data_IF_733539851915
#
_entry.id   IF_733539851915
#
_cell.length_a   1.000
_cell.length_b   1.000
_cell.length_c   1.000
_cell.angle_alpha   90.00
_cell.angle_beta   90.00
_cell.angle_gamma   90.00
#
_symmetry.space_group_name_H-M   'P 1'
#
loop_
_entity.id
_entity.type
_entity.pdbx_description
1 polymer ?
#
# COMPACT_ATOMS: atom_id res chain seq x y z
N UNK A 1 9.76 -25.60 -8.63
CA UNK A 1 10.15 -24.56 -7.73
C UNK A 1 10.99 -23.78 -7.53
N UNK A 2 10.71 -22.71 -8.12
CA UNK A 2 12.06 -21.62 -7.54
C UNK A 2 12.01 -21.69 -6.39
N UNK A 3 13.55 -21.52 -5.71
CA UNK A 3 13.71 -21.51 -4.72
C UNK A 3 13.75 -19.77 -4.33
N UNK A 4 13.28 -19.30 -3.72
CA UNK A 4 13.01 -17.86 -3.74
C UNK A 4 14.63 -17.12 -3.22
N UNK A 5 15.16 -16.51 -3.71
CA UNK A 5 16.71 -15.63 -3.29
C UNK A 5 16.48 -15.46 -2.28
N UNK A 6 15.49 -15.12 -1.30
CA UNK A 6 14.85 -14.10 -0.51
C UNK A 6 14.91 -14.80 1.23
N UNK A 7 15.67 -14.48 2.24
CA UNK A 7 15.65 -15.06 3.55
C UNK A 7 14.43 -14.26 4.26
N UNK A 8 13.54 -14.77 5.17
CA UNK A 8 13.00 -13.58 5.93
C UNK A 8 13.39 -13.97 7.47
N UNK A 9 13.18 -12.95 7.92
CA UNK A 9 14.15 -12.38 8.98
C UNK A 9 12.81 -12.04 10.16
N UNK A 10 12.82 -12.53 11.56
CA UNK A 10 12.40 -11.29 12.11
C UNK A 10 13.33 -10.93 13.26
N UNK A 11 12.78 -9.46 13.02
CA UNK A 11 13.67 -7.91 13.79
C UNK A 11 13.10 -7.43 14.81
N UNK A 12 14.03 -7.63 16.42
CA UNK A 12 13.05 -6.71 17.35
C UNK A 12 13.50 -5.21 16.81
N UNK A 13 13.94 -4.96 16.23
CA UNK A 13 15.35 -3.75 15.83
C UNK A 13 13.75 -2.48 15.23
N UNK A 14 13.01 -2.79 15.08
CA UNK A 14 11.72 -1.76 14.56
C UNK A 14 12.66 -0.15 15.48
N UNK A 15 12.89 0.63 14.88
CA UNK A 15 13.23 1.90 15.40
C UNK A 15 12.08 2.95 15.09
N UNK A 16 11.79 3.31 16.91
CA UNK A 16 10.60 3.80 17.27
C UNK A 16 9.69 3.00 17.45
N UNK A 17 7.75 4.11 17.47
CA UNK A 17 7.05 3.04 18.15
C UNK A 17 6.46 2.10 16.89
N UNK A 18 6.62 0.68 16.98
CA UNK A 18 6.56 -0.05 15.50
C UNK A 18 5.18 0.14 14.98
N UNK A 19 3.78 0.46 16.14
CA UNK A 19 2.88 0.23 15.46
C UNK A 19 2.60 2.02 14.95
N UNK A 20 3.65 2.93 14.65
CA UNK A 20 3.05 4.37 14.13
C UNK A 20 4.38 4.06 13.28
N UNK A 21 4.52 2.91 12.51
CA UNK A 21 5.34 2.64 11.20
C UNK A 21 4.27 2.07 10.73
N UNK A 22 3.78 3.00 9.59
CA UNK A 22 2.88 2.11 8.18
C UNK A 22 3.85 1.22 7.20
N UNK A 23 2.44 0.68 6.78
CA UNK A 23 3.45 0.05 5.47
C UNK A 23 4.46 -1.27 5.18
N UNK A 24 4.54 -1.79 6.81
CA UNK A 24 5.18 -2.94 7.29
C UNK A 24 4.65 -3.93 7.59
N UNK A 25 5.34 -5.34 7.76
CA UNK A 25 4.81 -6.20 8.46
C UNK A 25 5.47 -6.63 9.96
N UNK A 26 4.36 -6.42 10.95
CA UNK A 26 4.42 -7.07 12.25
C UNK A 26 4.33 -8.37 12.66
N UNK A 27 5.45 -8.97 13.34
CA UNK A 27 5.54 -9.85 14.20
C UNK A 27 4.83 -9.57 15.57
N UNK A 28 4.45 -10.40 15.98
CA UNK A 28 4.32 -10.69 17.54
C UNK A 28 4.09 -12.15 18.34
N UNK A 29 5.51 -11.95 19.13
CA UNK A 29 5.44 -13.50 19.37
C UNK A 29 4.51 -13.79 20.75
N UNK A 30 4.01 -14.27 21.51
CA UNK A 30 3.55 -14.53 22.82
C UNK A 30 3.20 -15.91 23.57
N UNK A 31 3.75 -15.80 24.50
CA UNK A 31 3.81 -17.20 25.63
C UNK A 31 2.47 -17.32 26.13
N UNK A 32 1.79 -18.54 25.95
CA UNK A 32 0.47 -19.25 26.65
C UNK A 32 0.93 -19.35 28.10
N UNK A 33 0.05 -18.74 29.27
CA UNK A 33 0.19 -18.24 30.30
C UNK A 33 -1.16 -18.87 30.90
N UNK A 34 -2.18 -19.95 30.34
CA UNK A 34 -3.67 -20.64 30.87
C UNK A 34 -4.66 -19.71 30.38
N UNK A 35 -5.97 -19.72 30.95
CA UNK A 35 -6.93 -19.61 30.31
C UNK A 35 -7.85 -18.73 31.39
N UNK A 36 -8.53 -17.72 30.98
CA UNK A 36 -8.94 -16.54 31.44
C UNK A 36 -10.71 -16.76 31.06
N UNK A 37 -11.46 -16.71 31.90
CA UNK A 37 -13.10 -16.21 31.42
C UNK A 37 -12.87 -14.83 30.73
N UNK A 38 -13.97 -14.56 30.09
CA UNK A 38 -13.91 -13.58 29.34
C UNK A 38 -15.72 -13.44 29.08
N UNK A 39 -16.02 -12.05 29.31
CA UNK A 39 -17.51 -12.10 28.59
C UNK A 39 -17.79 -10.63 27.66
N UNK A 40 -16.21 -10.27 26.49
CA UNK A 40 -16.15 -10.19 25.76
C UNK A 40 -16.39 -10.48 24.83
N UNK A 41 -17.71 -9.77 23.76
CA UNK A 41 -18.09 -9.99 22.36
C UNK A 41 -17.72 -9.32 21.70
N UNK A 42 -17.38 -10.04 20.50
CA UNK A 42 -16.54 -9.25 19.40
C UNK A 42 -16.36 -10.02 17.91
N UNK A 43 -16.22 -9.35 16.58
CA UNK A 43 -16.13 -10.32 15.36
C UNK A 43 -14.69 -10.37 15.44
N UNK A 44 -14.58 -12.03 15.45
CA UNK A 44 -12.71 -12.09 14.69
C UNK A 44 -12.91 -11.95 13.38
N UNK A 45 -11.92 -11.43 12.57
CA UNK A 45 -11.53 -11.11 11.27
C UNK A 45 -11.07 -12.26 11.19
N UNK A 46 -11.44 -12.85 9.35
CA UNK A 46 -10.68 -14.05 9.19
C UNK A 46 -9.53 -13.78 8.90
N UNK A 47 -8.54 -14.46 9.64
CA UNK A 47 -7.26 -14.60 8.91
C UNK A 47 -7.24 -14.82 7.80
N UNK A 48 -5.77 -14.28 7.06
CA UNK A 48 -5.31 -14.78 5.36
C UNK A 48 -4.44 -15.75 5.23
N UNK A 49 -3.69 -16.53 4.23
CA UNK A 49 -3.25 -17.35 4.87
C UNK A 49 -1.66 -17.03 4.07
N UNK A 50 -1.78 -16.12 3.14
CA UNK A 50 -0.67 -15.59 2.08
C UNK A 50 -1.07 -14.03 1.85
N UNK A 51 0.32 -13.50 2.28
CA UNK A 51 -0.43 -11.75 1.90
C UNK A 51 -0.02 -11.71 0.15
N UNK A 52 0.12 -12.61 -0.35
CA UNK A 52 0.61 -12.56 -1.71
C UNK A 52 2.05 -11.50 -1.90
N UNK A 53 2.62 -11.28 -1.12
CA UNK A 53 4.15 -10.75 -1.58
C UNK A 53 5.44 -11.90 -0.97
N UNK A 54 5.29 -12.93 -1.24
CA UNK A 54 6.15 -13.77 -0.59
C UNK A 54 6.01 -14.43 1.54
N UNK A 55 5.14 -13.20 2.03
CA UNK A 55 5.14 -13.45 3.26
C UNK A 55 3.87 -14.81 3.18
N UNK A 56 4.15 -15.75 3.77
CA UNK A 56 2.99 -16.49 3.13
C UNK A 56 2.97 -17.09 5.05
N UNK A 57 1.92 -18.00 5.46
CA UNK A 57 1.82 -19.54 6.68
C UNK A 57 2.75 -20.34 6.14
N UNK A 58 3.01 -20.73 4.86
CA UNK A 58 3.80 -22.13 4.53
C UNK A 58 4.67 -21.86 4.30
N UNK A 59 5.31 -20.64 4.02
CA UNK A 59 6.87 -19.95 3.79
C UNK A 59 7.52 -19.95 5.29
N UNK A 60 6.92 -19.05 6.43
CA UNK A 60 7.48 -19.16 7.33
C UNK A 60 7.49 -20.25 8.47
N UNK A 61 6.00 -21.40 8.49
CA UNK A 61 6.28 -22.38 8.69
C UNK A 61 7.72 -23.20 8.18
N UNK A 62 7.59 -23.61 7.04
CA UNK A 62 8.29 -23.81 6.82
C UNK A 62 10.44 -23.52 7.94
N UNK A 63 10.22 -22.13 7.86
CA UNK A 63 11.95 -21.94 8.41
C UNK A 63 11.51 -21.99 9.42
N UNK A 64 10.67 -21.57 10.57
CA UNK A 64 10.52 -22.05 11.63
C UNK A 64 10.30 -22.85 11.80
N UNK A 65 10.08 -23.89 11.42
CA UNK A 65 10.25 -25.37 11.55
C UNK A 65 11.68 -25.95 11.06
N UNK A 66 12.81 -25.27 10.82
CA UNK A 66 14.07 -25.88 10.43
C UNK A 66 15.27 -25.49 11.30
N UNK A 67 15.21 -23.80 12.19
CA UNK A 67 15.48 -23.19 13.06
C UNK A 67 14.95 -21.78 13.33
N UNK A 68 15.73 -21.28 14.15
CA UNK A 68 15.29 -19.88 15.05
C UNK A 68 15.50 -18.87 13.82
N UNK A 69 14.28 -18.32 13.65
CA UNK A 69 14.50 -17.09 12.48
C UNK A 69 14.32 -15.22 13.57
N UNK A 70 14.45 -15.64 14.74
CA UNK A 70 14.49 -14.34 15.45
C UNK A 70 15.77 -14.03 15.50
N UNK A 71 16.07 -12.67 15.96
CA UNK A 71 17.30 -12.27 15.87
C UNK A 71 17.89 -12.06 17.38
N UNK A 72 17.36 -13.06 18.33
CA UNK A 72 17.63 -13.58 19.59
C UNK A 72 17.28 -14.74 19.78
N UNK A 73 18.00 -15.19 21.09
CA UNK A 73 18.21 -16.88 21.13
C UNK A 73 16.13 -16.44 21.71
N UNK A 74 15.83 -17.87 21.40
CA UNK A 74 14.31 -18.48 21.70
C UNK A 74 14.21 -19.82 21.66
N UNK A 75 13.38 -20.28 22.36
CA UNK A 75 13.09 -21.95 22.46
C UNK A 75 11.39 -22.02 22.38
N UNK A 76 10.99 -22.40 21.47
CA UNK A 76 9.17 -22.36 21.44
C UNK A 76 8.86 -23.23 22.96
N UNK A 77 7.76 -22.59 23.25
CA UNK A 77 7.07 -23.70 24.41
C UNK A 77 5.76 -23.90 24.16
N UNK A 78 5.36 -25.09 24.73
CA UNK A 78 3.74 -25.29 24.14
C UNK A 78 2.87 -24.34 24.04
N UNK A 79 1.85 -24.06 23.09
CA UNK A 79 1.07 -22.80 22.81
C UNK A 79 1.56 -22.03 22.88
N UNK A 80 2.91 -21.30 22.90
CA UNK A 80 3.27 -20.37 22.32
C UNK A 80 2.85 -19.91 21.00
N UNK A 81 2.37 -18.87 20.58
CA UNK A 81 1.65 -18.81 19.60
C UNK A 81 2.54 -16.71 18.79
N UNK A 82 2.94 -16.70 17.94
CA UNK A 82 3.23 -16.01 16.84
C UNK A 82 2.19 -15.25 15.82
N UNK A 83 2.10 -14.02 16.10
CA UNK A 83 1.16 -13.14 15.52
C UNK A 83 1.49 -12.88 13.98
N UNK A 84 1.42 -12.57 13.08
CA UNK A 84 1.69 -11.82 11.91
C UNK A 84 1.03 -10.81 11.16
N UNK A 85 1.06 -9.48 11.31
CA UNK A 85 -0.03 -8.78 10.43
C UNK A 85 0.63 -7.63 9.55
N UNK A 86 0.07 -7.23 8.68
CA UNK A 86 0.60 -5.74 8.03
C UNK A 86 -0.22 -4.40 8.76
N UNK A 87 0.76 -3.69 8.83
CA UNK A 87 0.21 -2.63 9.72
C UNK A 87 -0.11 -1.09 8.59
N UNK A 88 -1.47 -1.43 8.28
CA UNK A 88 -1.62 -0.51 7.11
C UNK A 88 -1.90 0.86 7.64
N UNK A 89 -1.83 1.64 7.47
CA UNK A 89 -2.44 3.30 6.98
C UNK A 89 -4.07 2.95 7.14
N UNK A 90 -4.89 1.74 6.55
CA UNK A 90 -6.34 2.06 6.77
C UNK A 90 -6.49 0.62 6.84
N UNK A 91 -7.78 0.86 8.03
CA UNK A 91 -7.71 -0.59 8.48
C UNK A 91 -8.39 -1.80 7.75
N UNK A 92 -8.96 -0.87 6.58
CA UNK A 92 -9.72 -2.05 5.38
C UNK A 92 -8.44 -2.95 4.75
N UNK A 93 -7.37 -2.36 5.21
CA UNK A 93 -6.37 -2.83 4.07
C UNK A 93 -5.78 -3.80 5.73
N UNK A 94 -5.88 -3.99 7.08
CA UNK A 94 -5.50 -5.12 7.43
C UNK A 94 -6.00 -6.19 7.21
N UNK A 95 -4.66 -7.21 6.92
CA UNK A 95 -4.33 -8.66 6.90
C UNK A 95 -3.34 -9.09 7.95
N UNK A 96 -4.10 -10.60 8.64
CA UNK A 96 -3.38 -10.97 9.22
C UNK A 96 -2.94 -12.40 9.30
N UNK A 97 -2.05 -13.06 9.32
CA UNK A 97 -2.23 -14.63 9.93
C UNK A 97 -1.89 -14.80 11.58
N UNK A 98 -1.70 -15.96 11.85
CA UNK A 98 -1.24 -16.90 12.99
C UNK A 98 -1.09 -17.85 13.31
N UNK A 99 0.50 -18.43 13.79
CA UNK A 99 0.81 -19.91 13.68
C UNK A 99 1.01 -19.68 15.45
N UNK A 100 1.10 -21.08 15.70
CA UNK A 100 0.64 -21.90 16.89
C UNK A 100 2.15 -22.49 17.13
N UNK A 101 2.63 -22.97 18.32
CA UNK A 101 3.70 -24.00 18.47
C UNK A 101 2.63 -25.11 19.27
N UNK A 102 2.91 -26.51 18.63
CA UNK A 102 2.54 -27.41 19.38
C UNK A 102 2.72 -28.64 19.49
N UNK A 103 2.39 -29.59 19.77
CA UNK A 103 3.50 -31.06 19.23
C UNK A 103 4.95 -30.57 19.16
N UNK A 104 5.43 -29.82 19.12
CA UNK A 104 6.80 -29.72 19.13
C UNK A 104 7.04 -28.84 17.76
N UNK A 105 6.19 -28.76 16.43
CA UNK A 105 6.30 -27.77 15.68
C UNK A 105 5.30 -26.54 15.88
N UNK A 106 6.02 -25.52 14.86
CA UNK A 106 4.74 -24.79 14.74
C UNK A 106 3.81 -25.12 13.59
N UNK A 107 2.61 -24.80 13.68
CA UNK A 107 1.78 -25.37 12.57
C UNK A 107 0.28 -24.40 12.56
N UNK A 108 -0.62 -23.82 11.65
CA UNK A 108 -1.04 -22.56 11.78
C UNK A 108 -2.34 -22.79 12.77
N UNK A 109 -2.81 -21.55 13.49
CA UNK A 109 -3.60 -21.61 14.42
C UNK A 109 -2.96 -20.26 15.27
N UNK A 110 -4.20 -20.24 16.48
CA UNK A 110 -3.92 -19.35 17.52
C UNK A 110 -4.23 -19.83 18.70
N UNK A 111 -3.88 -19.22 20.16
CA UNK A 111 -4.84 -19.71 20.99
C UNK A 111 -6.29 -18.99 21.18
N UNK A 112 -7.49 -19.25 21.73
CA UNK A 112 -8.46 -18.59 21.76
C UNK A 112 -8.29 -17.30 21.97
N UNK A 113 -8.48 -16.21 21.30
CA UNK A 113 -8.56 -14.37 21.44
C UNK A 113 -9.01 -14.16 22.78
N UNK A 114 -10.24 -14.58 23.26
CA UNK A 114 -11.20 -13.96 24.27
C UNK A 114 -10.52 -14.41 25.29
N UNK A 115 -10.15 -15.85 25.72
CA UNK A 115 -10.57 -16.99 26.93
C UNK A 115 -9.00 -17.29 27.06
N UNK A 116 -8.05 -16.34 26.63
CA UNK A 116 -6.42 -17.71 26.52
C UNK A 116 -5.90 -15.69 27.42
N UNK A 117 -5.08 -16.28 28.47
CA UNK A 117 -4.20 -15.40 28.98
C UNK A 117 -2.54 -15.44 27.91
N UNK A 118 -2.23 -14.68 27.81
CA UNK A 118 -0.87 -14.33 26.90
C UNK A 118 0.16 -13.26 27.71
N UNK A 119 1.55 -13.53 27.62
CA UNK A 119 2.33 -12.90 28.11
C UNK A 119 3.24 -12.36 26.93
N UNK A 120 3.63 -11.02 25.69
CA UNK A 120 4.52 -10.72 24.41
C UNK A 120 6.03 -11.20 25.37
N UNK A 121 6.55 -11.66 24.59
CA UNK A 121 8.06 -12.00 24.61
C UNK A 121 8.59 -10.92 23.68
N UNK A 122 8.09 -10.84 22.94
CA UNK A 122 8.60 -9.95 21.89
C UNK A 122 7.73 -9.05 20.31
N UNK A 123 7.82 -8.54 19.92
CA UNK A 123 7.62 -7.62 18.63
C UNK A 123 8.54 -7.20 17.74
N UNK A 124 8.76 -7.29 16.78
CA UNK A 124 9.27 -7.12 15.54
C UNK A 124 8.85 -6.79 14.42
N UNK A 125 9.74 -6.45 13.22
CA UNK A 125 9.55 -6.03 11.78
C UNK A 125 9.81 -7.39 11.25
N UNK A 126 9.09 -8.10 10.19
CA UNK A 126 9.11 -9.04 9.07
C UNK A 126 10.10 -8.18 8.48
N UNK A 127 11.50 -9.08 8.03
CA UNK A 127 12.55 -8.33 7.16
C UNK A 127 12.73 -9.23 6.40
N UNK A 128 12.85 -9.17 5.11
CA UNK A 128 13.01 -9.93 3.71
C UNK A 128 14.22 -9.54 3.48
N UNK A 129 15.18 -10.31 3.54
CA UNK A 129 16.80 -10.83 3.18
C UNK A 129 17.10 -10.63 2.04
N UNK A 130 17.76 -9.79 1.11
CA UNK A 130 17.64 -10.42 -0.38
C UNK A 130 19.14 -10.84 -0.52
N UNK A 131 19.45 -12.11 -0.81
CA UNK A 131 20.79 -12.57 -0.65
C UNK A 131 21.93 -12.16 -2.10
N UNK A 132 21.42 -11.30 -3.10
CA UNK A 132 21.74 -10.81 -4.19
C UNK A 132 21.67 -9.83 -4.66
N UNK A 133 22.35 -8.63 -4.88
CA UNK A 133 21.72 -7.10 -5.61
C UNK A 133 20.80 -7.84 -6.84
N UNK A 134 19.65 -6.75 -6.17
CA UNK A 134 18.60 -7.47 -6.35
C UNK A 134 18.37 -5.86 -7.42
N UNK A 135 18.88 -5.78 -8.47
CA UNK A 135 18.52 -4.58 -9.96
C UNK A 135 17.27 -3.81 -9.89
N UNK A 136 15.66 -4.53 -9.80
CA UNK A 136 14.84 -4.06 -9.55
C UNK A 136 14.67 -3.16 -8.62
N UNK A 137 14.94 -3.65 -6.83
CA UNK A 137 15.19 -3.20 -6.07
C UNK A 137 15.63 -1.57 -5.96
N UNK A 138 16.88 -1.90 -6.54
CA UNK A 138 17.83 -0.58 -6.92
C UNK A 138 16.86 0.57 -7.76
N UNK A 139 16.35 0.08 -8.51
CA UNK A 139 15.49 0.92 -9.77
C UNK A 139 14.35 1.34 -8.92
N UNK A 140 13.18 0.48 -7.76
CA UNK A 140 12.57 1.05 -6.86
C UNK A 140 13.41 2.97 -6.09
N UNK A 141 14.43 2.39 -5.63
CA UNK A 141 15.70 3.50 -5.12
C UNK A 141 15.56 4.79 -6.40
N UNK A 142 15.69 4.42 -7.18
CA UNK A 142 16.24 5.64 -8.32
C UNK A 142 14.64 5.87 -8.61
N UNK A 143 14.09 5.36 -8.79
CA UNK A 143 12.09 5.88 -8.97
C UNK A 143 11.94 6.95 -7.79
N UNK A 144 12.22 6.45 -6.85
CA UNK A 144 12.21 7.42 -5.14
C UNK A 144 13.06 8.43 -5.35
N UNK A 145 14.20 8.69 -5.47
CA UNK A 145 14.96 9.29 -5.98
C UNK A 145 14.90 10.57 -6.74
N UNK A 146 14.34 10.33 -8.00
CA UNK A 146 14.66 10.87 -9.49
C UNK A 146 12.78 11.79 -9.53
N UNK A 147 11.78 10.78 -8.85
CA UNK A 147 10.66 10.80 -9.65
C UNK A 147 9.65 11.21 -8.23
N UNK A 148 10.21 10.79 -6.87
CA UNK A 148 9.35 11.04 -5.95
C UNK A 148 8.19 9.67 -5.74
N UNK A 149 9.10 8.71 -5.97
CA UNK A 149 7.64 7.72 -6.62
C UNK A 149 8.33 6.52 -5.61
N UNK A 150 7.33 6.25 -4.53
CA UNK A 150 7.90 5.12 -3.44
C UNK A 150 6.98 3.97 -3.84
N UNK A 151 7.27 3.05 -4.47
CA UNK A 151 7.07 1.57 -4.94
C UNK A 151 6.26 0.76 -3.45
N UNK A 152 5.44 0.62 -3.32
CA UNK A 152 4.51 -0.34 -2.22
C UNK A 152 5.76 -1.69 -1.80
N UNK A 153 5.82 -1.98 -0.18
CA UNK A 153 6.84 -3.19 0.13
C UNK A 153 6.42 -4.11 -0.35
N UNK A 154 4.92 -4.50 -0.52
CA UNK A 154 3.90 -5.77 -0.48
C UNK A 154 4.62 -5.82 -2.12
N UNK A 155 4.55 -5.03 -3.10
CA UNK A 155 4.97 -5.12 -4.53
C UNK A 155 6.51 -5.27 -4.37
N UNK A 156 7.35 -3.95 -4.16
CA UNK A 156 8.93 -4.92 -4.18
C UNK A 156 8.96 -6.04 -3.66
N UNK A 157 8.76 -6.49 -2.60
CA UNK A 157 8.68 -8.04 -2.37
C UNK A 157 8.49 -9.17 -3.38
N UNK A 158 7.44 -9.12 -3.44
CA UNK A 158 6.84 -9.98 -4.63
C UNK A 158 7.69 -9.88 -6.03
N UNK A 159 7.35 -8.55 -6.73
CA UNK A 159 8.32 -8.42 -7.66
C UNK A 159 10.09 -8.75 -7.51
N UNK A 160 10.99 -8.43 -6.56
CA UNK A 160 12.12 -8.74 -6.31
C UNK A 160 12.17 -10.41 -6.21
N UNK A 161 11.61 -11.27 -6.04
CA UNK A 161 11.16 -13.14 -6.10
C UNK A 161 11.29 -13.47 -7.63
N UNK A 162 11.15 -12.40 -8.41
CA UNK A 162 10.39 -12.62 -9.52
C UNK A 162 12.08 -13.02 -10.60
N UNK A 163 11.98 -14.09 -11.58
CA UNK A 163 13.07 -13.91 -12.83
C UNK A 163 13.19 -12.61 -13.51
N UNK A 164 14.64 -12.46 -13.92
CA UNK A 164 14.55 -11.09 -14.80
C UNK A 164 13.66 -10.91 -16.16
N UNK A 165 13.70 -12.23 -16.75
CA UNK A 165 12.72 -12.08 -18.10
C UNK A 165 10.98 -12.21 -17.80
N UNK A 166 10.85 -12.08 -16.11
CA UNK A 166 9.29 -12.57 -15.65
C UNK A 166 8.32 -11.72 -16.63
N UNK A 167 6.87 -12.40 -16.91
CA UNK A 167 5.95 -11.17 -18.14
C UNK A 167 4.86 -11.09 -16.66
N UNK A 168 5.34 -10.66 -15.43
CA UNK A 168 4.36 -10.00 -14.75
C UNK A 168 4.39 -8.57 -15.06
N UNK A 169 2.77 -7.98 -14.90
CA UNK A 169 2.64 -6.82 -15.59
C UNK A 169 2.89 -5.96 -14.99
N UNK A 170 2.79 -5.75 -13.69
CA UNK A 170 3.19 -5.21 -12.61
C UNK A 170 4.97 -4.84 -12.19
N UNK A 171 5.88 -5.89 -12.50
CA UNK A 171 6.81 -6.06 -12.74
C UNK A 171 7.59 -5.63 -13.80
N UNK A 172 6.71 -5.40 -15.24
CA UNK A 172 7.13 -4.73 -16.40
C UNK A 172 6.96 -3.74 -16.33
N UNK A 173 5.67 -2.82 -15.53
CA UNK A 173 5.23 -1.80 -15.67
C UNK A 173 5.92 -0.50 -14.56
N UNK A 174 6.56 -1.34 -13.59
CA UNK A 174 7.42 -0.50 -13.30
C UNK A 174 9.22 -0.79 -13.51
N UNK A 175 9.44 -2.13 -13.57
CA UNK A 175 10.61 -2.19 -14.55
C UNK A 175 10.92 -0.95 -16.08
N UNK A 176 9.72 -0.85 -16.65
CA UNK A 176 9.99 0.15 -17.75
C UNK A 176 8.84 1.11 -17.83
N UNK A 177 9.49 1.49 -16.62
CA UNK A 177 8.40 2.76 -15.77
C UNK A 177 8.82 3.74 -16.86
N UNK A 178 7.19 4.50 -17.29
CA UNK A 178 7.80 5.95 -18.68
C UNK A 178 7.43 6.89 -18.04
N UNK A 179 6.13 6.93 -17.22
CA UNK A 179 5.68 8.08 -16.43
C UNK A 179 4.44 7.95 -15.55
N UNK A 180 3.87 8.60 -14.45
CA UNK A 180 2.78 8.47 -13.83
C UNK A 180 1.37 8.71 -14.80
N UNK A 181 0.38 8.29 -14.54
CA UNK A 181 -0.85 9.39 -14.68
C UNK A 181 -1.45 9.54 -13.21
N UNK A 182 -2.45 10.76 -13.06
CA UNK A 182 -2.79 11.53 -12.33
C UNK A 182 -4.33 11.82 -12.34
N UNK A 183 -4.69 11.00 -11.32
CA UNK A 183 -6.44 11.29 -11.00
C UNK A 183 -6.56 12.68 -9.82
N UNK A 184 -7.66 13.17 -10.35
CA UNK A 184 -8.42 14.19 -9.44
C UNK A 184 -8.71 13.41 -8.65
N UNK A 185 -8.91 13.89 -6.91
CA UNK A 185 -9.72 13.44 -5.97
C UNK A 185 -11.46 14.20 -6.51
N UNK A 186 -11.85 14.03 -5.37
CA UNK A 186 -13.17 14.82 -5.81
C UNK A 186 -13.51 16.28 -4.82
N UNK A 187 -12.77 16.19 -3.51
CA UNK A 187 -12.37 17.46 -3.03
C UNK A 187 -11.58 18.28 -3.92
N UNK A 188 -10.55 18.17 -4.88
CA UNK A 188 -9.74 18.74 -5.31
C UNK A 188 -10.88 19.50 -6.57
N UNK A 189 -11.55 18.70 -7.73
CA UNK A 189 -12.23 18.79 -8.23
C UNK A 189 -13.46 19.80 -7.55
N UNK A 190 -13.68 19.72 -6.73
CA UNK A 190 -14.85 20.10 -6.16
C UNK A 190 -14.55 21.94 -5.68
N UNK A 191 -12.83 21.97 -5.02
CA UNK A 191 -12.76 23.09 -4.94
C UNK A 191 -11.82 24.05 -5.50
N UNK A 192 -11.66 23.43 -6.91
CA UNK A 192 -11.45 24.02 -7.70
C UNK A 192 -12.18 24.47 -9.11
N UNK A 193 -13.24 23.66 -9.11
CA UNK A 193 -14.88 24.24 -9.45
C UNK A 193 -15.08 25.29 -9.13
N UNK A 194 -15.61 25.22 -7.29
CA UNK A 194 -16.03 26.30 -6.84
C UNK A 194 -15.25 27.31 -6.75
N UNK A 195 -14.17 27.60 -6.59
CA UNK A 195 -13.40 29.13 -6.83
C UNK A 195 -13.22 29.61 -8.04
N UNK A 196 -13.06 28.65 -9.86
CA UNK A 196 -12.91 28.83 -10.63
C UNK A 196 -14.05 30.01 -11.03
N UNK A 197 -15.34 29.09 -10.77
CA UNK A 197 -16.80 29.84 -11.41
C UNK A 197 -17.54 30.87 -10.56
N UNK A 198 -16.83 30.75 -9.09
CA UNK A 198 -17.31 31.76 -8.58
C UNK A 198 -16.32 33.30 -9.03
N UNK A 199 -15.38 33.33 -9.63
CA UNK A 199 -14.50 34.53 -10.27
C UNK A 199 -15.11 34.42 -12.04
N UNK A 200 -15.38 33.54 -12.57
CA UNK A 200 -16.24 33.36 -13.63
C UNK A 200 -17.46 32.22 -14.12
N UNK A 201 -18.39 33.17 -14.04
CA UNK A 201 -19.65 33.10 -13.99
C UNK A 201 -20.15 32.33 -15.16
N UNK A 202 -19.53 32.72 -16.03
CA UNK A 202 -20.27 32.28 -17.66
C UNK A 202 -19.95 31.14 -18.10
N UNK A 203 -20.45 30.82 -19.08
CA UNK A 203 -20.81 29.79 -19.27
C UNK A 203 -19.32 29.05 -20.31
N UNK A 204 -18.63 29.81 -20.82
CA UNK A 204 -17.36 29.61 -21.14
C UNK A 204 -16.37 29.32 -20.50
N UNK A 205 -16.78 29.73 -19.13
CA UNK A 205 -15.37 29.25 -18.52
C UNK A 205 -15.56 27.70 -17.83
N UNK A 206 -15.94 26.62 -18.36
CA UNK A 206 -16.28 25.57 -18.19
C UNK A 206 -15.26 24.59 -19.13
N UNK A 207 -15.41 25.21 -20.13
CA UNK A 207 -13.94 24.69 -20.92
C UNK A 207 -12.69 24.92 -21.05
N UNK A 208 -12.53 26.09 -20.94
CA UNK A 208 -11.09 26.58 -20.02
C UNK A 208 -10.97 26.13 -18.70
N UNK A 209 -11.25 25.55 -18.19
CA UNK A 209 -11.31 24.90 -16.73
C UNK A 209 -11.26 23.32 -16.96
N UNK A 210 -11.73 22.58 -17.86
CA UNK A 210 -11.61 21.45 -18.30
C UNK A 210 -10.38 21.56 -19.23
N UNK A 211 -9.85 22.43 -19.83
CA UNK A 211 -8.95 22.38 -20.87
C UNK A 211 -7.73 22.27 -19.86
N UNK A 212 -7.70 23.11 -18.76
CA UNK A 212 -6.51 23.31 -17.96
C UNK A 212 -6.32 21.99 -17.20
N UNK A 213 -7.40 21.26 -16.97
CA UNK A 213 -7.32 20.08 -15.91
C UNK A 213 -7.08 19.51 -16.77
N UNK A 214 -7.45 18.89 -17.96
CA UNK A 214 -6.72 17.92 -18.40
C UNK A 214 -5.29 18.03 -19.60
N UNK A 215 -5.20 19.21 -19.73
CA UNK A 215 -3.12 19.33 -20.05
C UNK A 215 -2.95 19.15 -18.46
N UNK A 216 -2.91 19.41 -17.25
CA UNK A 216 -2.52 19.32 -16.00
C UNK A 216 -2.17 17.62 -15.85
N UNK A 217 -3.03 16.67 -16.81
CA UNK A 217 -3.13 15.05 -16.35
C UNK A 217 -2.15 14.68 -16.49
N UNK A 218 -0.81 14.95 -16.20
CA UNK A 218 0.91 14.26 -16.28
C UNK A 218 1.39 15.03 -15.86
N UNK A 219 1.35 16.45 -15.24
CA UNK A 219 2.17 17.35 -14.69
C UNK A 219 2.75 17.94 -13.69
N UNK A 220 1.88 17.03 -12.63
CA UNK A 220 2.12 16.61 -10.95
C UNK A 220 3.28 16.30 -10.61
N UNK A 221 4.94 17.06 -10.14
CA UNK A 221 5.93 16.45 -9.80
C UNK A 221 5.52 16.17 -7.87
N UNK A 222 5.53 14.90 -7.33
CA UNK A 222 5.68 14.46 -6.83
C UNK A 222 6.59 15.05 -5.58
N UNK A 223 8.00 15.33 -6.15
CA UNK A 223 9.05 15.79 -5.04
C UNK A 223 8.64 17.37 -5.42
N UNK A 224 8.37 17.97 -5.75
CA UNK A 224 7.57 19.46 -5.83
C UNK A 224 6.30 19.90 -5.20
N UNK A 225 5.51 18.36 -5.10
CA UNK A 225 4.41 18.95 -4.44
C UNK A 225 3.55 19.73 -5.40
N UNK A 226 3.52 19.71 -6.50
CA UNK A 226 2.94 20.88 -7.53
C UNK A 226 2.57 20.27 -8.71
N UNK A 227 1.88 21.45 -9.98
CA UNK A 227 1.57 21.16 -11.46
C UNK A 227 2.87 21.92 -11.78
N UNK A 228 3.81 20.82 -12.57
CA UNK A 228 4.44 21.72 -13.74
C UNK A 228 4.80 21.37 -14.77
N UNK A 229 4.77 22.78 -15.52
CA UNK A 229 4.83 22.43 -17.21
C UNK A 229 5.74 23.69 -17.63
N UNK A 230 6.51 23.41 -18.65
CA UNK A 230 7.17 24.47 -19.87
C UNK A 230 6.53 25.37 -20.47
N UNK A 231 5.53 24.61 -21.10
CA UNK A 231 4.42 25.43 -22.06
C UNK A 231 3.09 26.46 -21.46
N UNK A 232 2.70 25.46 -19.91
CA UNK A 232 1.29 25.64 -19.13
C UNK A 232 1.39 26.68 -18.24
N UNK A 233 0.24 27.88 -18.01
CA UNK A 233 0.90 28.41 -16.74
C UNK A 233 -0.30 27.22 -15.91
N UNK A 234 -0.44 26.33 -14.79
CA UNK A 234 -0.57 26.19 -13.61
C UNK A 234 -0.58 26.40 -11.98
N UNK A 235 -0.70 27.87 -12.37
CA UNK A 235 -0.94 28.67 -11.22
C UNK A 235 -1.96 28.63 -10.41
N UNK A 236 -3.26 28.29 -11.27
CA UNK A 236 -4.52 28.58 -10.33
C UNK A 236 -4.41 27.14 -9.76
N UNK A 237 -3.92 26.23 -10.43
CA UNK A 237 -4.35 24.44 -9.85
C UNK A 237 -3.22 24.26 -9.18
N UNK A 238 -2.36 25.02 -8.76
CA UNK A 238 -1.21 24.94 -7.07
C UNK A 238 -1.59 25.89 -6.41
N UNK A 239 -2.83 26.93 -6.84
CA UNK A 239 -3.17 27.69 -5.34
C UNK A 239 -4.63 26.51 -4.34
N UNK A 240 -4.99 26.32 -5.76
CA UNK A 240 -5.95 24.91 -5.04
C UNK A 240 -5.49 23.97 -4.31
N UNK A 241 -4.47 23.46 -4.83
CA UNK A 241 -3.69 22.17 -4.28
C UNK A 241 -3.01 22.51 -2.81
N UNK A 242 -2.51 23.85 -2.95
CA UNK A 242 -2.15 24.44 -1.73
C UNK A 242 -3.28 24.47 -0.36
N UNK A 243 -4.50 24.70 -1.17
CA UNK A 243 -5.69 25.44 0.12
C UNK A 243 -6.26 24.25 0.39
N UNK A 244 -5.67 22.95 -0.04
CA UNK A 244 -5.81 21.15 0.49
C UNK A 244 -5.18 21.36 1.77
N UNK A 245 -4.52 21.59 2.20
CA UNK A 245 -3.46 21.87 3.35
C UNK A 245 -2.08 21.09 2.39
N UNK A 246 -1.90 21.48 1.20
CA UNK A 246 -0.74 20.62 0.39
C UNK A 246 -0.52 18.72 1.20
N UNK A 247 -2.02 18.43 0.96
CA UNK A 247 -1.86 17.16 1.37
C UNK A 247 -2.08 16.54 -0.08
N UNK A 248 -0.74 15.69 -0.13
CA UNK A 248 -1.41 14.80 -1.76
C UNK A 248 -2.66 13.88 -1.65
N UNK A 249 -2.89 13.12 -0.55
CA UNK A 249 -3.49 12.41 -0.59
C UNK A 249 -5.11 13.07 -0.80
N UNK A 250 -5.36 14.39 -0.73
CA UNK A 250 -6.46 14.91 -0.33
C UNK A 250 -6.68 15.53 -1.73
N UNK A 251 -5.31 15.77 -2.86
CA UNK A 251 -5.56 16.55 -3.94
C UNK A 251 -5.76 15.43 -5.30
N UNK A 252 -4.97 14.38 -5.09
CA UNK A 252 -4.47 13.77 -6.02
C UNK A 252 -3.93 12.17 -5.86
N UNK A 253 -4.54 11.51 -6.57
CA UNK A 253 -3.95 9.82 -6.81
C UNK A 253 -2.90 9.64 -8.10
N UNK A 254 -2.40 9.28 -7.65
CA UNK A 254 -1.37 8.94 -8.64
C UNK A 254 -0.55 6.87 -8.86
N UNK A 255 -0.62 6.78 -9.87
CA UNK A 255 -0.78 5.76 -10.31
C UNK A 255 -0.08 5.57 -11.94
N UNK A 256 0.80 4.29 -11.92
CA UNK A 256 1.87 3.37 -12.41
C UNK A 256 1.04 2.52 -13.65
N UNK A 257 0.69 3.16 -14.85
CA UNK A 257 0.16 2.41 -15.68
C UNK A 257 0.29 1.12 -16.12
N UNK A 258 -0.47 0.04 -15.67
CA UNK A 258 0.47 -1.58 -16.01
C UNK A 258 0.00 -1.85 -17.15
N UNK A 259 -1.29 -1.97 -17.46
CA UNK A 259 -1.81 -2.57 -19.08
C UNK A 259 -3.39 -1.38 -19.21
N UNK A 260 -4.26 -1.86 -20.52
CA UNK A 260 -5.04 -1.43 -20.58
C UNK A 260 -6.48 -1.06 -19.36
N UNK A 261 -6.18 0.02 -19.03
CA UNK A 261 -7.30 0.45 -18.14
C UNK A 261 -6.70 0.22 -16.48
N UNK A 262 -5.65 -0.70 -16.66
CA UNK A 262 -5.40 -0.85 -15.17
C UNK A 262 -3.69 -0.31 -14.33
N UNK A 263 -4.12 0.09 -13.28
CA UNK A 263 -3.30 0.91 -12.68
C UNK A 263 -2.34 0.46 -11.59
N UNK A 264 -1.44 0.62 -10.91
CA UNK A 264 -0.87 0.24 -9.45
C UNK A 264 -0.71 1.54 -8.90
N UNK A 265 -1.75 1.50 -7.84
CA UNK A 265 -1.66 3.10 -6.92
C UNK A 265 -0.17 3.41 -6.15
N UNK A 266 0.46 4.33 -6.65
CA UNK A 266 1.26 4.79 -5.11
C UNK A 266 1.30 6.08 -4.25
N UNK A 267 -0.16 6.27 -4.13
CA UNK A 267 -0.32 7.08 -3.49
C UNK A 267 -1.76 7.15 -2.34
N UNK A 268 -2.03 8.00 -1.61
CA UNK A 268 -3.24 7.87 -1.29
C UNK A 268 -3.90 6.42 -0.69
N UNK A 269 -5.32 6.55 -0.42
CA UNK A 269 -5.86 5.19 0.51
C UNK A 269 -6.06 4.19 -0.29
N UNK A 270 -5.47 3.94 -1.77
CA UNK A 270 -5.16 2.84 -2.29
C UNK A 270 -3.90 1.87 -2.47
N UNK A 271 -2.57 3.07 -2.17
CA UNK A 271 -1.60 2.46 -1.82
C UNK A 271 -1.17 1.17 -1.74
N UNK A 272 -0.57 0.76 -3.16
CA UNK A 272 0.16 -1.00 -3.06
C UNK A 272 -1.38 -1.93 -3.71
N UNK A 273 -2.36 -1.20 -4.31
CA UNK A 273 -3.15 -1.94 -4.91
C UNK A 273 -3.25 -1.53 -6.68
N UNK A 274 -4.09 -2.47 -7.24
CA UNK A 274 -4.26 -2.32 -8.58
C UNK A 274 -5.49 -2.38 -8.45
N UNK A 275 -6.05 -0.88 -9.26
CA UNK A 275 -7.48 -0.57 -9.54
C UNK A 275 -7.24 -0.38 -11.26
N UNK A 276 -9.10 -0.77 -11.57
CA UNK A 276 -9.39 -0.56 -12.61
C UNK A 276 -10.15 0.75 -12.91
N UNK A 277 -9.77 1.00 -13.71
CA UNK A 277 -10.49 2.80 -14.47
C UNK A 277 -12.02 2.58 -15.09
N UNK A 278 -12.38 3.32 -14.15
CA UNK A 278 -14.13 2.99 -13.95
C UNK A 278 -14.55 2.70 -15.84
N UNK A 279 -15.84 1.71 -15.78
CA UNK A 279 -16.63 1.85 -17.13
C UNK A 279 -17.21 2.88 -17.77
N UNK A 280 -17.93 3.52 -16.55
CA UNK A 280 -18.55 4.92 -16.41
C UNK A 280 -17.38 6.09 -16.87
N UNK A 281 -17.55 5.98 -17.89
CA UNK A 281 -15.53 6.44 -18.64
C UNK A 281 -15.43 8.42 -17.75
N UNK A 282 -16.21 8.85 -17.21
CA UNK A 282 -16.50 10.31 -16.29
C UNK A 282 -17.52 10.14 -15.32
N UNK A 283 -16.51 10.75 -14.43
CA UNK A 283 -17.59 11.50 -13.02
C UNK A 283 -17.48 13.14 -13.51
N UNK A 284 -18.77 13.46 -12.88
CA UNK A 284 -19.15 14.52 -13.40
C UNK A 284 -19.09 15.40 -12.07
N UNK A 285 -18.64 16.54 -11.35
CA UNK A 285 -19.13 17.46 -11.27
C UNK A 285 -20.02 18.80 -11.85
N UNK A 286 -21.18 19.44 -11.16
CA UNK A 286 -22.20 20.04 -11.39
C UNK A 286 -22.55 20.90 -10.74
N UNK A 287 -22.36 22.13 -11.10
CA UNK A 287 -22.73 23.62 -10.39
C UNK A 287 -23.00 24.34 -11.23
N UNK A 288 -25.11 24.82 -11.15
CA UNK A 288 -25.79 25.61 -11.63
C UNK A 288 -25.98 24.77 -13.28
N UNK A 289 -25.30 25.51 -14.32
CA UNK A 289 -25.34 25.42 -15.30
C UNK A 289 -24.07 25.23 -15.62
N UNK A 290 -22.84 24.98 -14.98
CA UNK A 290 -21.10 24.44 -15.44
C UNK A 290 -21.11 23.03 -15.03
N UNK A 291 -20.35 22.74 -15.48
CA UNK A 291 -19.90 21.16 -15.46
C UNK A 291 -18.30 20.55 -16.18
N UNK A 292 -18.09 20.17 -14.75
CA UNK A 292 -16.24 19.30 -14.86
C UNK A 292 -16.83 18.05 -15.20
N UNK A 293 -15.64 17.39 -15.89
CA UNK A 293 -15.18 16.08 -16.17
C UNK A 293 -14.05 16.07 -15.37
N UNK A 294 -14.21 14.51 -15.00
CA UNK A 294 -12.59 13.96 -14.50
C UNK A 294 -12.78 12.14 -14.50
N UNK A 295 -12.09 11.68 -14.59
CA UNK A 295 -11.54 10.55 -14.41
C UNK A 295 -11.71 9.93 -12.78
N UNK A 296 -12.04 8.86 -12.83
CA UNK A 296 -12.14 7.75 -11.28
C UNK A 296 -11.84 6.63 -11.39
N UNK A 297 -11.65 5.56 -10.33
CA UNK A 297 -11.59 4.19 -10.51
C UNK A 297 -13.23 3.28 -9.74
N UNK A 298 -12.54 2.24 -10.29
CA UNK A 298 -13.21 1.61 -9.66
C UNK A 298 -12.46 0.15 -8.70
N UNK A 299 -12.28 -0.16 -7.29
CA UNK A 299 -11.51 -1.13 -7.15
C UNK A 299 -11.89 -2.64 -7.39
N UNK A 300 -10.80 -3.04 -7.94
CA UNK A 300 -11.06 -4.35 -8.92
C UNK A 300 -11.29 -5.21 -7.41
N UNK A 301 -12.45 -5.48 -8.16
CA UNK A 301 -13.12 -6.70 -7.14
C UNK A 301 -12.00 -7.88 -7.02
N UNK A 302 -11.38 -8.16 -5.71
CA UNK A 302 -10.70 -9.75 -5.57
C UNK A 302 -11.27 -10.63 -5.93
N UNK A 303 -11.01 -11.38 -7.04
CA UNK A 303 -11.23 -12.43 -7.58
C UNK A 303 -10.50 -13.87 -6.76
#
# INVERSE_FOLDING_TARGET
>A
MCTANNEIKFCTCAEGNIDEIKNIYIWTLNRYMGSKESRIRGIIMRPIEDFENGISTDRILSKLNMGNIFDFEYTPQERDTLHISFNAKHRIEYQYFSLIFKDKIWQKGCNPFFTSKEEKIAEGEVQIIYNKENLFLKHCEDLQAKYGIEIPESVKIKASDLPIDSSDPVYLAIKNFKECKIFYTEDFIELAAGKYFDTHPNTESSEELQLMIDQAQNSFSLPEKRFVSHETDFSFLNDCFHDLGGNIDKGVVIAIPIQDREYLIVNGFLYGRTVVRSQKDKKYFKNKNQKLKYEGFESSKES
#
